data_IF_496964863457
#
_entry.id   IF_496964863457
#
_cell.length_a   1.000
_cell.length_b   1.000
_cell.length_c   1.000
_cell.angle_alpha   90.00
_cell.angle_beta   90.00
_cell.angle_gamma   90.00
#
_symmetry.space_group_name_H-M   'P 1'
#
loop_
_entity.id
_entity.type
_entity.pdbx_description
1 polymer ?
#
# COMPACT_ATOMS: atom_id res chain seq x y z
N UNK A 1 15.74 31.46 -4.94
CA UNK A 1 15.77 30.18 -5.45
C UNK A 1 14.47 29.64 -5.57
N UNK A 2 14.56 29.37 -7.42
CA UNK A 2 13.34 28.77 -7.95
C UNK A 2 13.76 27.09 -7.29
N UNK A 3 12.64 26.41 -6.69
CA UNK A 3 12.70 25.37 -6.05
C UNK A 3 12.25 24.13 -7.45
N UNK A 4 13.36 23.20 -7.76
CA UNK A 4 13.90 21.81 -8.74
C UNK A 4 12.27 21.11 -8.58
N UNK A 5 11.69 21.46 -10.36
CA UNK A 5 10.59 20.91 -10.57
C UNK A 5 10.65 19.10 -10.42
N UNK A 6 9.48 18.15 -9.97
CA UNK A 6 9.90 16.78 -9.85
C UNK A 6 8.50 16.02 -10.55
N UNK A 7 8.43 15.41 -11.38
CA UNK A 7 7.33 15.35 -11.82
C UNK A 7 7.12 13.68 -11.29
N UNK A 8 5.98 13.41 -10.46
CA UNK A 8 5.18 12.45 -9.75
C UNK A 8 4.61 11.69 -10.77
N UNK A 9 4.14 10.56 -11.26
CA UNK A 9 3.75 9.95 -12.13
C UNK A 9 3.14 8.90 -11.08
N UNK A 10 3.01 8.41 -9.56
CA UNK A 10 2.66 7.03 -9.01
C UNK A 10 0.98 7.59 -9.21
N UNK A 11 0.22 6.21 -9.25
CA UNK A 11 -1.00 6.30 -8.51
C UNK A 11 -1.58 7.11 -7.53
N UNK A 12 -2.70 7.79 -7.43
CA UNK A 12 -3.26 8.64 -5.93
C UNK A 12 -3.67 7.38 -4.96
N UNK A 13 -3.78 7.41 -3.44
CA UNK A 13 -3.31 8.59 -3.15
C UNK A 13 -2.11 8.87 -2.92
N UNK A 14 -0.86 7.47 -3.54
CA UNK A 14 0.32 8.23 -3.23
C UNK A 14 1.20 9.10 -3.91
N UNK A 15 0.66 9.37 -4.93
CA UNK A 15 1.37 10.90 -5.59
C UNK A 15 1.14 11.97 -4.88
N UNK A 16 -0.70 12.33 -4.06
CA UNK A 16 -0.16 13.56 -3.61
C UNK A 16 0.55 13.04 -1.91
N UNK A 17 0.77 12.34 -1.32
CA UNK A 17 1.39 11.59 -0.27
C UNK A 17 3.19 12.14 -0.90
N UNK A 18 3.47 11.80 -1.69
CA UNK A 18 4.97 11.76 -2.51
C UNK A 18 5.25 13.62 -2.38
N UNK A 19 4.33 14.03 -3.23
CA UNK A 19 4.20 15.60 -3.25
C UNK A 19 3.92 16.17 -1.95
N UNK A 20 3.64 16.13 -1.15
CA UNK A 20 3.79 16.62 0.39
C UNK A 20 4.79 16.39 0.73
N UNK A 21 5.91 15.39 0.76
CA UNK A 21 6.80 15.05 1.11
C UNK A 21 8.03 15.64 0.31
N UNK A 22 8.00 15.89 -1.06
CA UNK A 22 8.57 16.88 -1.92
C UNK A 22 8.62 17.99 -1.96
N UNK A 23 7.75 18.85 -1.41
CA UNK A 23 7.09 20.29 -0.69
C UNK A 23 8.33 20.80 -0.01
N UNK A 24 8.08 19.58 1.51
CA UNK A 24 8.72 19.68 2.44
C UNK A 24 10.10 19.55 2.82
N UNK A 25 10.41 19.09 1.30
CA UNK A 25 12.38 18.65 1.25
C UNK A 25 12.55 19.95 0.29
N UNK A 26 11.52 21.37 -0.36
CA UNK A 26 12.18 22.16 -0.90
C UNK A 26 11.81 22.04 -2.53
N UNK A 27 11.36 20.57 -3.11
CA UNK A 27 11.21 20.35 -4.26
C UNK A 27 9.81 21.23 -4.52
N UNK A 28 9.30 21.53 -6.12
CA UNK A 28 7.97 21.89 -6.62
C UNK A 28 7.51 20.52 -7.33
N UNK A 29 6.54 19.76 -6.60
CA UNK A 29 6.22 18.14 -7.24
C UNK A 29 5.17 19.00 -8.52
N UNK A 30 5.04 18.54 -9.53
CA UNK A 30 3.66 18.21 -11.02
C UNK A 30 3.36 16.68 -10.67
N UNK A 31 2.22 16.71 -10.31
CA UNK A 31 1.59 15.62 -10.06
C UNK A 31 0.52 15.16 -11.42
N UNK A 32 1.47 14.04 -11.92
CA UNK A 32 0.71 13.09 -13.31
C UNK A 32 0.28 12.28 -13.41
N UNK A 33 0.01 11.26 -13.11
CA UNK A 33 -0.39 9.77 -12.41
C UNK A 33 -0.92 9.61 -13.76
N UNK A 34 0.17 8.13 -13.52
CA UNK A 34 -0.08 7.62 -15.38
C UNK A 34 -1.28 6.56 -15.02
N UNK A 35 -1.26 6.04 -14.15
CA UNK A 35 -2.37 4.81 -13.74
C UNK A 35 -3.46 5.54 -12.68
N UNK A 36 -4.64 4.68 -12.91
CA UNK A 36 -5.82 4.67 -11.86
C UNK A 36 -5.91 3.30 -11.20
N UNK A 37 -5.99 3.41 -9.99
CA UNK A 37 -6.42 2.15 -9.45
C UNK A 37 -7.93 2.12 -9.22
N UNK A 38 -8.36 0.80 -9.83
CA UNK A 38 -9.97 1.01 -9.93
C UNK A 38 -9.53 -0.40 -9.00
N UNK A 39 -11.04 -0.56 -8.33
CA UNK A 39 -11.95 -2.08 -7.70
C UNK A 39 -11.97 -3.12 -8.54
N UNK A 40 -11.96 -4.20 -8.36
CA UNK A 40 -11.99 -5.29 -9.54
C UNK A 40 -12.87 -6.06 -8.74
N UNK A 41 -14.30 -6.26 -8.85
CA UNK A 41 -15.05 -7.60 -8.71
C UNK A 41 -14.23 -9.15 -8.81
N UNK A 42 -13.73 -9.72 -7.81
CA UNK A 42 -13.13 -11.04 -7.70
C UNK A 42 -13.51 -11.63 -6.30
N UNK A 43 -13.66 -13.02 -7.12
CA UNK A 43 -14.35 -14.28 -6.21
C UNK A 43 -12.74 -14.77 -5.55
N UNK A 44 -13.44 -14.47 -4.03
CA UNK A 44 -12.06 -14.95 -3.05
C UNK A 44 -12.42 -15.73 -2.28
N UNK A 45 -11.62 -17.05 -2.25
CA UNK A 45 -11.81 -17.92 -1.42
C UNK A 45 -12.34 -17.42 0.45
N UNK A 46 -13.04 -18.58 0.84
CA UNK A 46 -13.57 -17.98 2.38
C UNK A 46 -12.07 -17.98 3.26
N UNK A 47 -12.28 -16.99 3.96
CA UNK A 47 -11.06 -16.62 5.02
C UNK A 47 -11.15 -18.55 5.86
N UNK A 48 -12.25 -19.15 6.15
CA UNK A 48 -11.48 -20.19 6.66
C UNK A 48 -10.99 -21.21 5.64
N UNK A 49 -10.19 -21.33 4.22
CA UNK A 49 -9.59 -21.57 3.42
C UNK A 49 -8.58 -21.10 3.32
N UNK A 50 -8.01 -20.33 4.43
CA UNK A 50 -7.17 -19.51 4.14
C UNK A 50 -6.10 -19.38 5.36
N UNK A 51 -4.72 -19.62 5.12
CA UNK A 51 -3.92 -19.25 6.57
C UNK A 51 -3.11 -18.24 6.80
N UNK A 52 -3.07 -17.11 5.86
CA UNK A 52 -2.75 -16.18 5.64
C UNK A 52 -2.74 -15.28 4.16
N UNK A 53 -2.94 -13.78 4.72
CA UNK A 53 -2.65 -12.69 3.34
C UNK A 53 -1.47 -12.31 3.16
N UNK A 54 -1.05 -12.08 1.80
CA UNK A 54 0.30 -11.28 1.17
C UNK A 54 -0.32 -10.21 0.75
N UNK A 55 0.51 -9.22 0.67
CA UNK A 55 0.23 -7.67 0.28
C UNK A 55 1.54 -7.38 -0.38
N UNK A 56 1.46 -6.97 -1.59
CA UNK A 56 2.58 -5.92 -2.17
C UNK A 56 2.37 -4.60 -2.15
N UNK A 57 0.80 -4.15 -2.16
CA UNK A 57 0.91 -2.78 -2.52
C UNK A 57 -0.53 -2.69 -1.16
N UNK A 58 -0.34 -1.38 -0.90
CA UNK A 58 -1.59 -0.15 0.54
C UNK A 58 -2.79 -0.63 -0.85
N UNK A 59 -2.72 -0.67 -1.85
CA UNK A 59 -4.05 -0.36 -2.82
C UNK A 59 -5.12 -1.54 -2.52
N UNK A 60 -4.47 -3.05 -2.46
CA UNK A 60 -5.08 -3.73 -2.50
C UNK A 60 -6.17 -3.84 -1.38
N UNK A 61 -5.62 -3.58 0.04
CA UNK A 61 -5.34 -3.53 1.70
C UNK A 61 -7.67 -2.59 1.43
N UNK A 62 -7.98 -1.57 1.40
CA UNK A 62 -9.53 -1.72 1.47
C UNK A 62 -10.27 -2.33 0.30
N UNK A 63 -10.03 -3.73 -0.41
CA UNK A 63 -10.89 -4.17 -1.25
C UNK A 63 -10.80 -5.20 -0.54
N UNK A 64 -10.09 -5.83 0.41
CA UNK A 64 -10.12 -7.40 1.12
C UNK A 64 -11.67 -6.91 1.66
N UNK A 65 -12.10 -8.44 2.03
CA UNK A 65 -13.55 -8.41 2.94
C UNK A 65 -13.21 -8.24 4.52
N UNK A 66 -14.02 -7.81 5.15
CA UNK A 66 -14.26 -7.65 6.71
C UNK A 66 -13.81 -8.86 7.29
N UNK A 67 -14.45 -10.22 6.26
CA UNK A 67 -14.16 -11.89 6.84
C UNK A 67 -13.19 -12.07 6.93
N UNK A 68 -11.85 -11.15 6.36
CA UNK A 68 -10.37 -11.52 6.10
C UNK A 68 -9.94 -10.79 7.20
N UNK A 69 -10.26 -10.05 7.92
CA UNK A 69 -9.51 -9.38 9.12
C UNK A 69 -8.42 -9.93 9.92
N UNK A 70 -9.08 -11.15 10.18
CA UNK A 70 -8.61 -11.82 11.40
C UNK A 70 -8.12 -13.05 10.75
N UNK A 71 -7.25 -13.10 9.53
CA UNK A 71 -6.16 -13.78 9.30
C UNK A 71 -4.90 -13.15 9.28
N UNK A 72 -3.75 -13.51 9.73
CA UNK A 72 -2.67 -13.27 9.72
C UNK A 72 -2.15 -12.41 8.09
N UNK A 73 -1.53 -11.10 7.83
CA UNK A 73 -1.34 -10.41 6.80
C UNK A 73 0.14 -10.09 6.77
N UNK A 74 0.93 -10.50 5.79
CA UNK A 74 2.15 -9.69 5.42
C UNK A 74 2.23 -9.13 4.82
N UNK A 75 2.64 -7.92 5.13
CA UNK A 75 3.21 -6.77 3.82
C UNK A 75 4.87 -6.73 3.31
N UNK A 76 5.10 -6.27 2.33
CA UNK A 76 6.12 -5.76 2.04
C UNK A 76 6.89 -4.91 2.49
N UNK A 77 6.71 -3.90 2.89
CA UNK A 77 6.94 -2.75 3.36
C UNK A 77 5.96 -2.32 4.54
N UNK A 78 6.57 -1.09 5.43
CA UNK A 78 5.88 -0.49 6.77
C UNK A 78 5.03 0.71 6.50
N UNK A 79 5.15 1.09 5.58
CA UNK A 79 3.19 2.12 5.06
C UNK A 79 2.34 1.06 4.77
N UNK A 80 2.72 0.08 4.06
CA UNK A 80 1.55 -1.15 3.60
C UNK A 80 0.67 -1.82 4.97
N UNK A 81 1.78 -2.11 5.77
CA UNK A 81 1.35 -2.82 7.41
C UNK A 81 0.54 -1.94 7.48
N UNK A 82 1.28 -0.40 7.83
CA UNK A 82 -0.10 0.58 8.62
C UNK A 82 -1.06 0.86 8.14
N UNK A 83 -1.92 0.58 6.65
CA UNK A 83 -2.47 1.00 6.12
C UNK A 83 -3.31 -0.72 6.70
N UNK A 84 -2.79 -1.69 6.50
CA UNK A 84 -3.50 -2.93 7.03
C UNK A 84 -4.37 -2.17 8.71
N UNK A 85 -3.08 -2.31 9.72
CA UNK A 85 -3.62 -1.79 10.62
C UNK A 85 -4.84 -1.17 10.95
N UNK A 86 -4.65 0.46 10.46
CA UNK A 86 -6.34 1.26 10.22
C UNK A 86 -7.22 0.37 9.56
N UNK A 87 -6.92 -0.87 8.52
CA UNK A 87 -8.04 -0.83 8.05
C UNK A 87 -8.50 -2.24 9.15
N UNK A 88 -8.17 -2.12 10.17
CA UNK A 88 -9.12 -3.21 11.16
C UNK A 88 -8.21 -4.79 11.07
N UNK A 89 -7.27 -4.62 10.36
CA UNK A 89 -5.80 -6.46 10.60
C UNK A 89 -5.74 -6.80 11.88
N UNK A 90 -5.81 -7.36 12.41
CA UNK A 90 -5.28 -7.71 13.93
C UNK A 90 -4.27 -8.29 13.82
N UNK A 91 -3.50 -9.19 12.68
CA UNK A 91 -2.31 -9.70 13.33
C UNK A 91 -1.62 -9.26 11.41
N UNK A 92 -0.83 -8.17 11.96
CA UNK A 92 -0.30 -7.73 10.46
C UNK A 92 1.57 -7.79 10.74
N UNK A 93 2.33 -8.19 10.00
CA UNK A 93 3.86 -8.17 9.96
C UNK A 93 4.24 -7.84 8.44
N UNK A 94 5.26 -6.60 8.99
CA UNK A 94 6.21 -6.15 8.09
C UNK A 94 7.41 -7.03 7.44
N UNK A 95 7.70 -6.62 6.35
CA UNK A 95 8.79 -7.27 5.71
C UNK A 95 9.87 -6.56 6.05
N UNK A 96 9.63 -4.94 5.87
CA UNK A 96 9.95 -4.19 5.76
C UNK A 96 11.43 -3.82 4.90
N UNK A 97 11.10 -4.49 3.59
CA UNK A 97 11.58 -4.13 2.58
C UNK A 97 10.88 -4.63 0.99
N UNK A 98 11.45 -5.80 0.68
CA UNK A 98 11.24 -6.04 -1.03
C UNK A 98 10.65 -7.24 -0.86
N UNK A 99 10.45 -8.25 -2.44
CA UNK A 99 9.53 -9.35 -2.14
C UNK A 99 10.49 -9.94 -1.30
N UNK A 100 11.67 -10.47 -1.64
CA UNK A 100 12.79 -11.27 -1.39
C UNK A 100 12.66 -11.22 0.55
N UNK A 101 12.63 -9.83 1.14
CA UNK A 101 12.67 -9.48 2.61
C UNK A 101 11.45 -10.44 3.05
N UNK A 102 10.07 -9.83 2.47
CA UNK A 102 8.82 -11.21 2.56
C UNK A 102 8.66 -12.39 2.90
N UNK A 103 9.73 -13.13 1.59
CA UNK A 103 9.48 -14.35 1.42
C UNK A 103 10.60 -14.65 2.98
N UNK A 104 11.34 -14.14 3.40
CA UNK A 104 12.09 -14.66 4.52
C UNK A 104 11.96 -14.41 5.91
N UNK A 105 10.26 -13.96 5.71
CA UNK A 105 9.69 -14.11 6.63
C UNK A 105 8.97 -15.07 7.45
#
# INVERSE_FOLDING_TARGET
>A
VTPTPVLVTRPEPGASATARRLRAMGYAPHLAPLLTIAPRTASLPPAEGLCAIVVASQHAIPHLPASHRALPLFAVGDATAEVARRHGFAQVESAAGDAAALAAL
#
